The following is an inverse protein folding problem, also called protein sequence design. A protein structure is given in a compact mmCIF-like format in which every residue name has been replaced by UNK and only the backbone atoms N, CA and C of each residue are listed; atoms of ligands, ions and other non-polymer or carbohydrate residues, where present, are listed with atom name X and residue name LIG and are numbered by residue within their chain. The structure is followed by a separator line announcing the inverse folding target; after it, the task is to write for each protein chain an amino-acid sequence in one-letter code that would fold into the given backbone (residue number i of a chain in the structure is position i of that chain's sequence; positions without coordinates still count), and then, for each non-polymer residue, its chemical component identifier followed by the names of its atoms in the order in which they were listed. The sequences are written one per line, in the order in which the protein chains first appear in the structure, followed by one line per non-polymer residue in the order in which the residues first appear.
data_IF_114027597035
#
_entry.id   IF_114027597035
#
_cell.length_a   1.000
_cell.length_b   1.000
_cell.length_c   1.000
_cell.angle_alpha   90.00
_cell.angle_beta   90.00
_cell.angle_gamma   90.00
#
_symmetry.space_group_name_H-M   'P 1'
#
loop_
_entity.id
_entity.type
_entity.pdbx_description
1 polymer ?
#
# COMPACT_ATOMS: atom_id res chain seq x y z
N UNK A 1 11.09 -6.36 -68.31
CA UNK A 1 11.46 -6.02 -67.37
C UNK A 1 10.79 -5.82 -66.63
N UNK A 2 9.78 -6.73 -66.09
CA UNK A 2 8.94 -6.20 -64.95
C UNK A 2 9.40 -6.28 -63.75
N UNK A 3 9.13 -4.81 -62.91
CA UNK A 3 9.64 -4.71 -61.69
C UNK A 3 8.52 -5.11 -60.69
N UNK A 4 8.68 -6.46 -60.11
CA UNK A 4 7.86 -6.92 -58.66
C UNK A 4 7.67 -5.80 -57.78
N UNK A 5 7.46 -5.05 -57.02
CA UNK A 5 7.06 -4.21 -55.81
C UNK A 5 7.43 -5.58 -54.61
N UNK A 6 9.02 -4.82 -53.80
CA UNK A 6 9.33 -5.25 -52.67
C UNK A 6 8.58 -4.69 -51.91
N UNK A 7 7.66 -5.76 -51.59
CA UNK A 7 6.74 -5.42 -50.60
C UNK A 7 7.87 -5.83 -49.09
N UNK A 8 8.16 -4.36 -48.29
CA UNK A 8 9.45 -4.58 -47.14
C UNK A 8 8.58 -5.75 -45.84
N UNK A 9 9.58 -6.67 -45.94
CA UNK A 9 8.81 -7.45 -44.86
C UNK A 9 9.46 -6.93 -43.27
N UNK A 10 8.09 -6.56 -42.73
CA UNK A 10 7.83 -6.23 -41.45
C UNK A 10 8.60 -7.58 -40.81
N UNK A 11 9.61 -7.22 -40.27
CA UNK A 11 10.00 -8.31 -39.30
C UNK A 11 9.61 -8.36 -38.08
N UNK A 12 8.62 -9.17 -37.90
CA UNK A 12 7.29 -9.35 -36.52
C UNK A 12 8.62 -9.55 -35.61
N UNK A 13 8.99 -8.14 -34.68
CA UNK A 13 10.07 -8.67 -33.45
C UNK A 13 9.12 -9.55 -32.37
N UNK A 14 9.27 -10.85 -32.97
CA UNK A 14 8.61 -12.06 -31.80
C UNK A 14 8.57 -11.53 -30.53
N UNK A 15 7.69 -11.45 -29.72
CA UNK A 15 7.44 -10.82 -27.89
C UNK A 15 9.00 -11.93 -27.14
N UNK A 16 9.61 -11.41 -26.47
CA UNK A 16 10.70 -11.99 -25.82
C UNK A 16 9.89 -13.24 -25.23
N UNK A 17 10.37 -14.23 -24.96
CA UNK A 17 9.61 -15.46 -24.55
C UNK A 17 10.76 -16.23 -23.27
N UNK A 18 10.67 -16.42 -21.89
CA UNK A 18 10.76 -17.06 -20.98
C UNK A 18 11.41 -15.99 -20.13
N UNK A 19 12.72 -16.23 -19.72
CA UNK A 19 13.21 -15.20 -18.57
C UNK A 19 13.58 -14.18 -18.89
N UNK A 20 13.73 -13.42 -20.74
CA UNK A 20 13.97 -12.47 -21.31
C UNK A 20 12.70 -11.41 -20.97
N UNK A 21 11.17 -11.48 -20.51
CA UNK A 21 10.36 -11.60 -20.69
C UNK A 21 10.04 -11.22 -18.95
N UNK A 22 10.65 -11.67 -18.15
CA UNK A 22 10.39 -11.32 -16.88
C UNK A 22 11.44 -10.52 -16.61
N UNK A 23 12.73 -10.65 -17.08
CA UNK A 23 13.70 -9.68 -16.99
C UNK A 23 13.56 -8.15 -17.43
N UNK A 24 12.42 -8.24 -18.96
CA UNK A 24 12.20 -6.72 -19.10
C UNK A 24 11.03 -6.24 -18.57
N UNK A 25 10.16 -7.12 -17.69
CA UNK A 25 8.66 -6.50 -17.13
C UNK A 25 9.38 -6.28 -16.07
N UNK A 26 10.47 -6.70 -15.34
CA UNK A 26 11.48 -6.60 -13.67
C UNK A 26 12.10 -5.10 -14.06
N UNK A 27 12.95 -4.89 -15.02
CA UNK A 27 13.40 -3.59 -15.30
C UNK A 27 12.21 -2.38 -15.60
N UNK A 28 11.09 -3.12 -16.32
CA UNK A 28 10.29 -2.01 -16.75
C UNK A 28 9.47 -1.42 -15.31
N UNK A 29 8.85 -2.65 -14.81
CA UNK A 29 9.00 -2.01 -13.21
C UNK A 29 9.60 -1.22 -12.50
N UNK A 30 10.78 -1.95 -12.29
CA UNK A 30 12.14 -1.14 -11.35
C UNK A 30 12.25 0.47 -12.26
N UNK A 31 11.65 0.91 -13.58
CA UNK A 31 12.22 2.06 -14.01
C UNK A 31 10.84 3.12 -13.53
N UNK A 32 9.74 2.20 -13.84
CA UNK A 32 8.09 3.43 -12.67
C UNK A 32 8.34 3.89 -11.47
N UNK A 33 9.09 2.38 -10.85
CA UNK A 33 9.18 2.71 -9.35
C UNK A 33 10.46 3.65 -9.12
N UNK A 34 11.37 4.30 -10.14
CA UNK A 34 12.61 4.96 -9.91
C UNK A 34 11.74 6.29 -10.63
N UNK A 35 11.00 6.46 -11.41
CA UNK A 35 9.94 7.54 -11.68
C UNK A 35 9.46 7.90 -10.25
N UNK A 36 8.58 7.25 -9.64
CA UNK A 36 7.85 7.46 -8.66
C UNK A 36 8.89 8.02 -7.24
N UNK A 37 9.69 7.53 -7.65
CA UNK A 37 10.62 7.81 -6.62
C UNK A 37 11.15 9.01 -6.55
N UNK A 38 11.31 9.53 -7.71
CA UNK A 38 12.01 10.70 -7.96
C UNK A 38 11.21 11.41 -7.97
N UNK A 39 9.60 11.98 -8.19
CA UNK A 39 8.56 12.60 -7.92
C UNK A 39 8.78 12.60 -6.46
N UNK A 40 8.37 11.74 -5.74
CA UNK A 40 8.63 11.75 -4.06
C UNK A 40 10.00 12.70 -3.36
N UNK A 41 11.36 12.70 -3.78
CA UNK A 41 12.31 13.78 -3.71
C UNK A 41 11.80 15.13 -3.76
N UNK A 42 10.78 15.46 -4.61
CA UNK A 42 10.37 16.77 -4.61
C UNK A 42 10.12 17.23 -4.32
N UNK A 43 8.45 16.32 -3.72
CA UNK A 43 7.51 16.65 -2.47
C UNK A 43 7.50 16.97 -1.21
N UNK A 44 8.84 16.94 -0.74
CA UNK A 44 9.40 16.75 0.82
C UNK A 44 8.06 18.01 1.66
N UNK A 45 7.63 18.68 1.32
CA UNK A 45 6.44 19.43 1.78
C UNK A 45 5.26 18.60 2.58
N UNK A 46 4.70 17.36 1.07
CA UNK A 46 3.95 16.62 1.28
C UNK A 46 3.67 15.28 2.48
N UNK A 47 5.12 15.12 2.10
CA UNK A 47 5.57 14.31 3.33
C UNK A 47 5.26 14.68 4.55
N UNK A 48 6.32 15.83 4.91
CA UNK A 48 5.89 16.50 6.11
C UNK A 48 4.32 16.59 6.63
N UNK A 49 3.62 16.87 5.80
CA UNK A 49 2.55 17.59 5.81
C UNK A 49 1.32 16.24 6.39
N UNK A 50 1.09 14.86 5.64
CA UNK A 50 0.80 13.94 5.81
C UNK A 50 1.44 12.99 7.13
N UNK A 51 2.36 13.23 7.59
CA UNK A 51 2.84 12.74 9.55
C UNK A 51 2.02 13.90 10.39
N UNK A 52 1.63 14.66 9.92
CA UNK A 52 0.70 15.40 11.03
C UNK A 52 -0.43 14.37 11.62
N UNK A 53 -1.31 14.23 10.47
CA UNK A 53 -2.54 13.53 11.15
C UNK A 53 -1.97 11.77 11.84
N UNK A 54 -1.12 10.82 11.38
CA UNK A 54 -0.62 9.70 12.33
C UNK A 54 -0.01 10.35 13.52
N UNK A 55 0.79 11.76 13.76
CA UNK A 55 1.37 11.71 14.94
C UNK A 55 0.48 12.82 15.81
N UNK A 56 -0.90 13.47 15.18
CA UNK A 56 -1.87 13.84 16.18
C UNK A 56 -2.34 12.85 16.43
N UNK A 57 -2.40 11.13 16.10
CA UNK A 57 -3.66 10.41 16.70
C UNK A 57 -2.65 9.52 17.66
N UNK A 58 -1.19 9.50 17.40
CA UNK A 58 -0.46 9.09 18.63
C UNK A 58 -0.29 10.14 19.54
N UNK A 59 -0.36 10.93 19.74
CA UNK A 59 -0.18 11.96 20.72
C UNK A 59 -1.57 12.57 21.40
N UNK A 60 -2.52 12.52 20.75
CA UNK A 60 -3.48 12.43 21.19
C UNK A 60 -4.26 11.15 21.71
N UNK A 61 -4.56 10.40 21.22
CA UNK A 61 -4.82 8.80 21.23
C UNK A 61 -3.94 8.29 22.05
N UNK A 62 -2.77 8.23 21.99
CA UNK A 62 -1.71 7.32 22.67
C UNK A 62 -1.52 7.74 23.72
N UNK A 63 -1.38 9.11 24.32
CA UNK A 63 -1.00 9.95 25.47
C UNK A 63 -2.57 9.51 26.56
N UNK A 64 -3.75 9.77 26.12
CA UNK A 64 -4.61 9.95 26.63
C UNK A 64 -4.99 8.76 26.97
N UNK A 65 -5.16 7.84 26.05
CA UNK A 65 -5.41 6.20 26.86
C UNK A 65 -4.45 5.51 27.40
N UNK A 66 -3.28 5.92 27.25
CA UNK A 66 -2.14 5.43 28.25
C UNK A 66 -2.12 5.74 29.18
N UNK A 67 -2.96 6.92 29.75
CA UNK A 67 -3.07 7.36 31.15
C UNK A 67 -4.60 7.01 32.01
N UNK A 68 -5.15 6.68 31.02
CA UNK A 68 -6.56 6.22 31.51
C UNK A 68 -6.39 4.64 31.74
N UNK A 69 -5.78 3.61 31.37
CA UNK A 69 -5.84 2.15 32.11
C UNK A 69 -6.95 1.68 31.67
N UNK A 70 -7.32 2.00 30.44
CA UNK A 70 -9.07 1.39 30.28
C UNK A 70 -9.04 -0.07 29.54
N UNK A 71 -8.09 -0.03 28.89
CA UNK A 71 -7.83 -1.05 27.43
C UNK A 71 -6.73 -1.84 28.31
N UNK A 72 -6.86 -3.26 28.68
CA UNK A 72 -5.97 -4.40 29.11
C UNK A 72 -5.33 -4.64 27.61
N UNK A 73 -4.15 -4.23 27.08
CA UNK A 73 -3.37 -4.41 26.53
C UNK A 73 -2.95 -5.47 26.92
N UNK A 74 -2.41 -6.60 27.85
CA UNK A 74 -1.67 -7.58 28.25
C UNK A 74 0.03 -6.91 29.04
N UNK A 75 0.03 -5.37 29.53
CA UNK A 75 1.28 -5.15 30.38
C UNK A 75 2.04 -4.23 29.18
N UNK A 76 1.52 -4.09 27.88
CA UNK A 76 2.13 -3.07 27.28
C UNK A 76 1.33 -1.97 27.23
N UNK A 77 2.29 -0.91 27.41
CA UNK A 77 1.65 0.71 27.05
C UNK A 77 0.88 0.90 26.21
N UNK A 78 -0.49 1.72 26.10
CA UNK A 78 -1.52 1.61 24.93
C UNK A 78 -0.59 2.82 23.62
N UNK A 79 -0.02 2.82 24.35
CA UNK A 79 0.83 3.69 23.00
C UNK A 79 1.42 2.95 22.22
N UNK A 80 2.29 2.20 22.83
CA UNK A 80 3.55 1.20 22.01
C UNK A 80 2.18 0.41 20.84
N UNK A 81 0.66 -0.01 21.41
CA UNK A 81 -0.03 -0.98 21.23
C UNK A 81 -0.19 -0.26 19.88
N UNK A 82 -0.80 0.98 20.26
CA UNK A 82 -1.67 1.96 19.08
C UNK A 82 -0.42 1.95 17.71
N UNK A 83 0.93 2.04 18.09
CA UNK A 83 1.97 2.86 16.81
C UNK A 83 2.35 1.63 15.52
N UNK A 84 2.17 0.68 16.07
CA UNK A 84 1.73 -0.08 14.54
C UNK A 84 0.63 0.10 13.88
N UNK A 85 -0.86 -0.08 14.71
CA UNK A 85 -1.83 0.31 14.02
C UNK A 85 -1.90 1.60 13.46
N UNK A 86 -1.52 2.53 13.95
CA UNK A 86 -1.18 4.18 13.18
C UNK A 86 -0.31 3.66 11.43
N UNK A 87 1.19 2.80 11.72
CA UNK A 87 1.77 2.61 10.78
C UNK A 87 0.44 2.24 9.62
N UNK A 88 0.17 0.96 9.97
CA UNK A 88 -0.77 0.26 8.93
C UNK A 88 -2.17 1.20 8.54
N UNK A 89 -2.66 2.17 9.17
CA UNK A 89 -3.43 3.15 8.68
C UNK A 89 -2.72 4.28 7.89
N UNK A 90 -1.79 4.55 8.21
CA UNK A 90 -1.19 5.67 7.76
C UNK A 90 -1.11 4.72 5.91
N UNK A 91 -0.51 4.17 5.69
CA UNK A 91 -0.71 3.01 4.54
C UNK A 91 -1.93 2.87 4.16
N UNK A 92 -2.61 2.04 4.41
CA UNK A 92 -4.18 2.15 3.99
C UNK A 92 -4.25 3.71 3.53
N UNK A 93 -4.22 4.84 4.55
CA UNK A 93 -5.27 6.05 3.75
C UNK A 93 -3.97 6.67 2.80
N UNK A 94 -3.01 6.54 2.62
CA UNK A 94 -1.81 6.52 1.20
C UNK A 94 -2.16 6.27 0.03
N UNK A 95 -2.89 5.01 0.86
CA UNK A 95 -2.86 3.76 -0.70
C UNK A 95 -4.28 4.33 -1.27
N UNK A 96 -5.35 4.97 -0.80
CA UNK A 96 -6.29 5.47 -1.70
C UNK A 96 -6.16 6.33 -2.49
N UNK A 97 -5.34 7.43 -2.47
CA UNK A 97 -5.13 8.37 -3.17
C UNK A 97 -4.37 7.89 -4.45
N UNK A 98 -3.93 6.80 -4.80
CA UNK A 98 -3.85 6.22 -6.19
C UNK A 98 -4.22 5.97 -6.96
N UNK A 99 -6.00 5.59 -6.65
CA UNK A 99 -6.68 5.40 -7.41
C UNK A 99 -7.46 6.78 -8.11
N UNK A 100 -7.07 7.69 -7.34
CA UNK A 100 -7.55 8.90 -7.46
C UNK A 100 -6.36 9.41 -8.75
N UNK A 101 -5.47 8.87 -8.81
CA UNK A 101 -4.17 9.82 -9.08
C UNK A 101 -4.05 8.96 -10.56
N UNK A 102 -5.02 7.64 -10.83
CA UNK A 102 -5.41 7.14 -11.86
C UNK A 102 -6.69 7.71 -12.88
N UNK A 103 -7.05 8.10 -12.14
CA UNK A 103 -8.06 8.80 -12.84
C UNK A 103 -8.11 9.93 -13.50
N UNK A 104 -6.47 10.83 -12.24
CA UNK A 104 -6.32 12.34 -12.94
C UNK A 104 -5.44 12.00 -14.45
N UNK A 105 -4.19 10.75 -14.07
CA UNK A 105 -3.44 10.36 -14.89
C UNK A 105 -4.24 10.11 -15.95
N UNK A 106 -5.79 9.84 -16.49
CA UNK A 106 -6.53 9.09 -17.73
C UNK A 106 -6.75 10.49 -18.32
N UNK A 107 -7.63 11.22 -17.24
CA UNK A 107 -8.17 12.49 -17.90
C UNK A 107 -7.01 13.48 -18.41
N UNK A 108 -5.81 13.18 -17.86
CA UNK A 108 -4.76 14.29 -18.52
C UNK A 108 -4.10 13.66 -19.45
N UNK A 109 -4.69 12.45 -20.28
CA UNK A 109 -4.30 11.52 -21.51
C UNK A 109 -3.17 11.10 -21.18
N UNK A 110 -2.05 10.93 -19.75
CA UNK A 110 -1.26 10.45 -19.71
C UNK A 110 -0.98 9.18 -19.94
N UNK A 111 -2.28 8.61 -19.83
CA UNK A 111 -2.86 6.97 -19.48
C UNK A 111 -2.79 6.49 -20.90
N UNK A 112 -3.12 6.77 -21.19
CA UNK A 112 -3.49 6.56 -22.59
C UNK A 112 -1.96 6.73 -23.38
N UNK A 113 -0.93 7.42 -23.30
CA UNK A 113 0.32 7.40 -23.75
C UNK A 113 0.82 6.36 -23.52
N UNK A 114 1.11 6.17 -22.04
CA UNK A 114 1.31 4.72 -20.95
C UNK A 114 1.06 3.36 -21.48
N UNK A 115 -0.06 3.79 -21.95
CA UNK A 115 -1.03 2.27 -22.95
C UNK A 115 -0.23 1.76 -23.63
N UNK A 116 -0.12 2.87 -24.84
CA UNK A 116 0.64 2.44 -25.94
C UNK A 116 1.90 2.40 -26.32
N UNK A 117 2.90 2.11 -25.21
CA UNK A 117 3.97 2.03 -24.73
C UNK A 117 4.20 0.17 -24.48
N UNK A 118 4.93 -0.76 -25.52
CA UNK A 118 5.07 -1.95 -25.21
C UNK A 118 4.53 -2.44 -23.62
N UNK A 119 4.67 -1.52 -22.47
CA UNK A 119 4.84 -1.74 -21.26
C UNK A 119 3.33 -2.49 -21.10
N UNK A 120 3.23 -3.88 -20.13
CA UNK A 120 1.89 -4.57 -19.81
C UNK A 120 1.48 -3.47 -18.54
N UNK A 121 -0.12 -3.45 -18.73
CA UNK A 121 -0.55 -2.66 -17.67
C UNK A 121 -0.27 -3.10 -15.94
N UNK A 122 0.01 -4.46 -15.81
CA UNK A 122 0.63 -5.18 -14.73
C UNK A 122 1.64 -3.55 -14.25
N UNK A 123 2.50 -3.82 -15.09
CA UNK A 123 3.96 -2.53 -15.24
C UNK A 123 4.12 -1.76 -14.12
N UNK A 124 2.56 -1.06 -14.85
CA UNK A 124 2.39 0.79 -14.58
C UNK A 124 1.46 0.47 -12.81
N UNK A 125 0.72 -0.67 -12.81
CA UNK A 125 0.03 -0.88 -11.60
C UNK A 125 0.74 -0.96 -10.40
N UNK A 126 2.37 -1.93 -10.98
CA UNK A 126 2.99 -2.28 -9.51
C UNK A 126 3.88 -0.90 -9.69
N UNK A 127 4.38 -0.18 -10.24
CA UNK A 127 5.17 0.76 -10.03
C UNK A 127 4.63 1.46 -9.60
N UNK A 128 3.12 1.87 -9.48
CA UNK A 128 1.91 2.64 -8.88
C UNK A 128 2.36 1.90 -7.23
N UNK A 129 2.11 1.04 -7.41
CA UNK A 129 1.84 0.11 -6.20
C UNK A 129 3.26 0.80 -5.17
N UNK A 130 4.52 0.10 -5.88
CA UNK A 130 5.17 0.45 -5.06
C UNK A 130 5.92 1.81 -4.74
N UNK A 131 5.40 2.51 -5.47
CA UNK A 131 5.54 4.05 -4.89
C UNK A 131 4.29 4.08 -3.87
N UNK A 132 3.71 3.70 -3.43
CA UNK A 132 2.47 3.65 -2.41
C UNK A 132 3.45 3.02 -1.34
N UNK A 133 3.81 1.68 -1.43
CA UNK A 133 4.32 1.38 -0.30
C UNK A 133 5.64 2.46 0.02
N UNK A 134 6.37 2.97 -0.73
CA UNK A 134 7.63 4.01 -0.24
C UNK A 134 7.33 4.62 0.55
N UNK A 135 6.12 5.38 -0.15
CA UNK A 135 5.51 6.47 0.40
C UNK A 135 5.19 6.28 2.38
N UNK A 136 4.09 5.02 2.26
CA UNK A 136 4.23 4.24 3.89
C UNK A 136 5.67 4.11 4.52
N UNK A 137 6.81 3.66 3.92
CA UNK A 137 7.79 3.75 4.26
C UNK A 137 8.73 5.03 5.12
N UNK A 138 8.13 5.97 4.55
CA UNK A 138 8.42 7.07 5.15
C UNK A 138 7.66 7.54 6.17
N UNK A 139 6.30 7.09 6.48
CA UNK A 139 5.26 7.15 7.98
C UNK A 139 6.06 6.09 8.86
N UNK A 140 6.75 4.98 8.39
CA UNK A 140 6.89 3.74 9.16
C UNK A 140 8.43 4.66 10.11
N UNK A 141 8.96 5.08 9.03
CA UNK A 141 10.25 5.94 10.04
C UNK A 141 10.00 7.12 11.13
N UNK A 142 9.18 7.85 10.24
CA UNK A 142 8.53 9.08 11.32
C UNK A 142 7.39 8.38 12.70
N UNK A 143 6.66 7.70 12.58
CA UNK A 143 6.12 7.25 13.25
C UNK A 143 7.12 6.36 14.76
N UNK A 144 7.76 5.31 13.89
CA UNK A 144 8.88 4.94 15.27
C UNK A 144 9.93 6.13 15.49
N UNK A 145 9.93 6.82 15.06
CA UNK A 145 10.70 7.92 15.92
C UNK A 145 10.50 8.77 16.64
N UNK A 146 8.97 8.95 16.30
CA UNK A 146 7.77 9.85 17.01
C UNK A 146 7.62 8.78 18.63
N UNK A 147 7.62 7.65 18.37
CA UNK A 147 7.51 6.54 19.19
C UNK A 147 8.44 6.72 19.95
N UNK A 148 9.50 6.59 19.91
CA UNK A 148 11.01 6.61 20.24
C UNK A 148 10.94 8.15 21.14
N UNK A 149 10.78 8.94 20.58
CA UNK A 149 11.10 10.38 21.16
C UNK A 149 9.63 10.25 22.54
N UNK A 150 8.69 9.62 22.34
CA UNK A 150 7.66 9.62 23.51
C UNK A 150 8.00 8.43 24.50
N UNK A 151 9.15 7.49 24.35
CA UNK A 151 9.51 6.73 25.26
C UNK A 151 9.18 5.81 25.64
N UNK A 152 8.95 5.07 24.18
CA UNK A 152 8.15 3.66 23.62
C UNK A 152 8.81 2.91 23.80
N UNK A 153 9.27 1.73 24.12
CA UNK A 153 10.10 0.36 24.39
C UNK A 153 9.57 -0.10 22.94
N UNK A 154 10.24 0.22 22.05
CA UNK A 154 10.05 -0.65 20.55
C UNK A 154 11.85 -0.81 20.48
N UNK A 155 11.35 -2.24 19.50
CA UNK A 155 13.12 -2.89 18.97
C UNK A 155 13.46 -1.74 18.52
N UNK A 156 14.65 -1.38 18.93
CA UNK A 156 15.57 -0.69 17.98
C UNK A 156 16.57 -1.61 17.29
N UNK A 157 16.05 -2.48 16.86
CA UNK A 157 17.07 -3.76 15.73
C UNK A 157 16.59 -3.46 14.66
N UNK A 158 17.95 -2.68 13.72
CA UNK A 158 17.30 -2.84 12.15
C UNK A 158 16.99 -3.80 11.35
N UNK A 159 17.20 -4.91 11.44
CA UNK A 159 16.45 -6.25 10.45
C UNK A 159 15.25 -5.98 10.82
N UNK A 160 14.79 -5.90 12.20
CA UNK A 160 12.97 -6.02 12.27
C UNK A 160 12.32 -4.89 11.89
N UNK A 161 13.52 -3.78 11.65
CA UNK A 161 12.13 -3.01 11.21
C UNK A 161 12.32 -2.47 10.08
N UNK A 162 13.51 -2.95 9.19
CA UNK A 162 13.68 -3.67 7.87
C UNK A 162 12.16 -4.15 7.17
N UNK A 163 12.18 -5.36 7.98
CA UNK A 163 11.37 -6.56 8.08
C UNK A 163 9.29 -5.25 7.94
N UNK A 164 9.49 -4.66 8.70
CA UNK A 164 7.81 -3.86 8.98
C UNK A 164 7.69 -2.92 7.75
N UNK A 165 9.30 -2.57 7.34
CA UNK A 165 8.71 -1.65 6.19
C UNK A 165 8.47 -2.17 4.82
N UNK A 166 8.92 -3.67 4.56
CA UNK A 166 8.79 -4.95 3.50
C UNK A 166 7.30 -4.79 3.98
N UNK A 167 6.40 -5.07 5.00
CA UNK A 167 5.37 -6.03 5.59
C UNK A 167 4.17 -4.16 5.06
N UNK A 168 4.76 -3.17 5.61
CA UNK A 168 3.96 -2.10 5.19
C UNK A 168 3.78 -1.54 3.81
N UNK A 169 5.24 -2.26 2.83
CA UNK A 169 4.76 -2.16 1.46
C UNK A 169 4.12 -3.23 0.58
N UNK A 170 3.97 -4.19 1.61
CA UNK A 170 2.78 -5.55 1.25
C UNK A 170 1.75 -5.03 1.01
N UNK A 171 1.27 -4.35 1.88
CA UNK A 171 -0.32 -4.16 2.69
C UNK A 171 -0.38 -2.74 1.71
N UNK A 172 0.43 -2.02 1.72
CA UNK A 172 0.14 -0.53 0.70
C UNK A 172 0.07 -1.03 -0.51
N UNK A 173 0.61 -2.34 -1.32
CA UNK A 173 0.61 -2.33 -2.39
C UNK A 173 -0.75 -2.91 -2.20
N UNK A 174 -1.07 -4.32 -2.08
CA UNK A 174 -2.42 -4.33 -1.78
C UNK A 174 -3.59 -3.48 -1.85
N UNK A 175 -3.87 -2.27 -0.76
CA UNK A 175 -4.76 -0.91 -0.82
C UNK A 175 -4.71 0.21 -1.83
N UNK A 176 -3.10 0.09 -2.23
CA UNK A 176 -2.72 0.71 -3.49
C UNK A 176 -3.92 0.49 -5.04
N UNK A 177 -3.52 -1.61 -5.39
CA UNK A 177 -3.94 -2.09 -6.13
C UNK A 177 -5.61 -1.94 -5.84
N UNK A 178 -6.11 -2.14 -4.69
CA UNK A 178 -7.69 -2.35 -4.39
C UNK A 178 -8.47 -0.18 -4.97
N UNK A 179 -7.70 0.49 -4.11
CA UNK A 179 -8.20 2.01 -4.82
C UNK A 179 -8.19 2.04 -5.96
N UNK A 180 -7.26 1.47 -6.80
CA UNK A 180 -6.62 1.99 -8.32
C UNK A 180 -7.73 0.72 -9.15
N UNK A 181 -8.51 -0.42 -8.85
CA UNK A 181 -9.22 -1.42 -9.19
C UNK A 181 -10.48 -0.54 -9.19
N UNK A 182 -11.11 0.28 -7.72
CA UNK A 182 -11.66 1.20 -8.02
C UNK A 182 -12.09 2.47 -8.87
N UNK A 183 -10.79 2.56 -8.88
CA UNK A 183 -10.58 3.79 -10.03
C UNK A 183 -11.10 3.33 -11.64
N UNK A 184 -10.87 1.93 -11.78
CA UNK A 184 -11.14 1.22 -13.27
C UNK A 184 -12.79 1.41 -13.30
N UNK A 185 -13.49 0.96 -12.18
CA UNK A 185 -15.12 1.06 -11.74
C UNK A 185 -15.69 2.32 -11.80
N UNK A 186 -15.20 3.04 -11.31
CA UNK A 186 -15.57 4.61 -11.05
C UNK A 186 -15.09 5.49 -11.96
N UNK A 187 -15.46 6.22 -12.97
CA UNK A 187 -14.43 7.14 -13.25
C UNK A 187 -14.78 8.31 -13.34
N UNK A 188 -15.33 8.88 -11.99
CA UNK A 188 -15.20 9.94 -11.93
C UNK A 188 -14.90 10.53 -10.39
N UNK A 189 -13.78 11.48 -10.22
CA UNK A 189 -13.19 11.86 -9.45
C UNK A 189 -13.83 12.11 -7.87
N UNK A 190 -14.66 12.45 -7.96
CA UNK A 190 -15.08 13.09 -6.43
C UNK A 190 -15.78 11.82 -5.70
N UNK A 191 -16.57 10.76 -7.07
CA UNK A 191 -17.47 9.53 -6.40
C UNK A 191 -16.04 9.34 -5.82
N UNK A 192 -14.88 8.80 -6.83
CA UNK A 192 -14.06 7.61 -6.09
C UNK A 192 -12.94 8.10 -4.59
N UNK A 193 -13.27 9.56 -4.44
CA UNK A 193 -13.28 9.96 -3.35
C UNK A 193 -14.24 9.57 -2.08
N UNK A 194 -14.90 9.92 -2.09
CA UNK A 194 -16.59 9.05 -1.69
C UNK A 194 -16.10 7.87 -1.17
N UNK A 195 -16.60 6.80 -2.32
CA UNK A 195 -16.13 5.65 -2.11
C UNK A 195 -15.01 5.11 -1.43
N UNK A 196 -14.01 5.80 -2.16
CA UNK A 196 -12.37 5.35 -1.18
C UNK A 196 -12.85 5.68 0.15
N UNK A 197 -13.30 6.84 0.79
CA UNK A 197 -13.35 6.68 2.37
C UNK A 197 -14.75 5.76 2.69
N UNK A 198 -15.27 5.87 1.98
CA UNK A 198 -16.61 5.29 2.52
C UNK A 198 -15.81 3.73 2.85
N UNK A 199 -15.14 2.85 2.29
CA UNK A 199 -14.96 1.72 2.04
C UNK A 199 -13.92 1.70 2.97
N UNK A 200 -12.56 2.95 3.32
CA UNK A 200 -11.41 2.84 3.95
C UNK A 200 -11.74 2.87 5.73
N UNK A 201 -12.89 4.27 6.08
CA UNK A 201 -13.35 3.82 7.19
C UNK A 201 -14.02 2.74 7.93
N UNK A 202 -14.59 1.73 7.37
CA UNK A 202 -15.21 0.29 7.61
C UNK A 202 -13.83 -0.59 7.77
N UNK A 203 -13.20 -0.67 6.61
CA UNK A 203 -11.93 -1.54 6.92
C UNK A 203 -10.67 -1.07 7.96
N UNK A 204 -10.94 0.35 8.72
CA UNK A 204 -10.14 0.58 9.98
C UNK A 204 -10.65 0.34 10.86
N UNK A 205 -11.77 0.68 10.88
CA UNK A 205 -12.55 0.13 12.45
C UNK A 205 -12.79 -1.02 12.67
N UNK A 206 -13.44 -1.79 11.40
CA UNK A 206 -12.82 -3.38 11.08
C UNK A 206 -11.58 -3.94 11.83
N UNK A 207 -10.35 -3.76 11.78
CA UNK A 207 -9.08 -4.19 12.31
C UNK A 207 -9.15 -3.88 13.63
N UNK A 208 -7.88 -4.69 13.98
CA UNK A 208 -7.48 -4.85 15.44
C UNK A 208 -6.37 -3.76 15.86
N UNK A 209 -6.40 -2.63 14.83
CA UNK A 209 -5.40 -1.15 14.98
C UNK A 209 -5.73 -0.64 16.08
N UNK A 210 -6.81 -0.25 16.68
CA UNK A 210 -7.43 0.18 17.65
C UNK A 210 -7.47 -0.55 18.62
N UNK A 211 -8.02 -1.67 18.38
CA UNK A 211 -8.79 -2.30 19.98
C UNK A 211 -7.68 -3.88 19.99
N UNK A 212 -7.70 -5.03 21.06
CA UNK A 212 -7.28 -6.10 21.02
C UNK A 212 -8.52 -6.72 20.19
N UNK A 213 -8.12 -8.14 19.70
CA UNK A 213 -9.55 -8.77 19.28
C UNK A 213 -9.93 -9.69 20.67
N UNK A 214 -9.79 -9.19 21.12
CA UNK A 214 -10.30 -10.28 22.73
C UNK A 214 -11.46 -9.31 23.00
N UNK A 215 -11.23 -7.99 22.80
CA UNK A 215 -12.24 -7.36 23.13
C UNK A 215 -13.51 -6.85 22.62
N UNK A 216 -13.16 -7.24 21.07
CA UNK A 216 -14.35 -7.17 19.43
C UNK A 216 -15.55 -8.27 19.75
N UNK A 217 -16.43 -7.81 19.55
CA UNK A 217 -17.69 -8.82 18.98
C UNK A 217 -17.86 -9.25 18.38
N UNK A 218 -18.52 -10.56 18.25
CA UNK A 218 -17.91 -11.64 17.29
C UNK A 218 -18.21 -11.43 15.85
N UNK A 219 -19.03 -10.53 15.46
CA UNK A 219 -19.59 -10.48 14.20
C UNK A 219 -18.11 -9.35 13.53
N UNK A 220 -17.66 -8.50 14.58
CA UNK A 220 -16.47 -7.46 14.05
C UNK A 220 -15.18 -8.35 14.35
N UNK A 221 -15.05 -9.53 14.99
CA UNK A 221 -13.85 -10.44 15.04
C UNK A 221 -13.94 -11.55 13.73
N UNK A 222 -14.71 -12.00 13.17
CA UNK A 222 -14.81 -12.70 11.91
C UNK A 222 -14.32 -11.39 10.46
N UNK A 223 -14.73 -9.87 10.73
CA UNK A 223 -14.48 -9.31 9.68
C UNK A 223 -12.89 -8.78 9.57
N UNK A 224 -12.27 -9.16 10.80
CA UNK A 224 -11.11 -8.75 11.44
C UNK A 224 -10.43 -9.65 10.73
N UNK A 225 -10.82 -11.21 10.82
CA UNK A 225 -10.14 -12.29 10.09
C UNK A 225 -10.09 -12.17 8.95
N UNK A 226 -10.46 -11.70 8.16
CA UNK A 226 -10.67 -11.42 6.46
C UNK A 226 -9.76 -10.49 6.13
N UNK A 227 -9.81 -9.33 7.03
CA UNK A 227 -8.84 -8.01 6.63
C UNK A 227 -7.94 -7.97 6.36
N UNK A 228 -7.11 -7.58 5.25
CA UNK A 228 -5.52 -7.96 4.98
C UNK A 228 -4.81 -6.74 6.30
N UNK A 229 -5.40 -5.80 6.54
CA UNK A 229 -4.99 -4.52 7.45
C UNK A 229 -4.88 -5.31 8.63
N UNK A 230 -5.81 -6.20 9.46
CA UNK A 230 -5.46 -6.97 10.53
C UNK A 230 -4.01 -7.69 10.59
N UNK A 231 -4.03 -8.61 9.38
CA UNK A 231 -2.52 -9.02 9.14
C UNK A 231 -1.63 -8.62 8.71
N UNK A 232 -1.55 -6.96 8.53
CA UNK A 232 -0.53 -5.71 8.45
C UNK A 232 -0.10 -5.76 9.74
N UNK A 233 -1.13 -5.34 10.96
CA UNK A 233 -0.84 -4.91 12.17
C UNK A 233 -0.22 -6.16 12.84
N UNK A 234 -1.23 -6.88 12.94
CA UNK A 234 0.15 -8.24 13.65
C UNK A 234 0.93 -8.11 13.34
N UNK A 235 1.64 -8.69 12.28
CA UNK A 235 2.95 -8.58 12.07
C UNK A 235 3.89 -7.27 11.95
N UNK A 236 3.38 -6.14 12.09
CA UNK A 236 3.83 -4.89 12.50
C UNK A 236 4.20 -5.40 14.08
N UNK A 237 3.29 -5.63 14.55
CA UNK A 237 3.21 -5.85 16.38
C UNK A 237 4.02 -6.73 16.79
N UNK A 238 4.58 -8.06 15.74
CA UNK A 238 5.96 -9.10 16.26
C UNK A 238 6.39 -8.56 15.98
N UNK A 239 6.63 -7.62 15.10
CA UNK A 239 8.03 -6.88 14.40
C UNK A 239 8.77 -5.58 15.45
N UNK A 240 7.81 -4.63 15.86
CA UNK A 240 8.02 -3.55 16.54
C UNK A 240 8.13 -3.71 17.55
N UNK A 241 7.14 -4.77 18.54
CA UNK A 241 6.97 -4.79 20.01
C UNK A 241 7.11 -6.15 20.54
N UNK A 242 7.07 -7.38 19.44
CA UNK A 242 7.61 -8.52 20.36
C UNK A 242 6.59 -9.48 20.60
N UNK A 243 5.35 -9.05 20.33
CA UNK A 243 3.98 -9.58 20.83
C UNK A 243 3.77 -10.70 19.96
N UNK A 244 3.51 -11.83 20.64
CA UNK A 244 3.09 -13.40 19.38
C UNK A 244 2.21 -13.10 18.37
N UNK A 245 2.86 -13.19 17.50
CA UNK A 245 2.21 -13.18 16.09
C UNK A 245 2.67 -14.51 15.05
N UNK A 246 1.97 -14.82 13.78
CA UNK A 246 2.04 -15.62 13.38
C UNK A 246 2.61 -15.35 11.93
N UNK A 247 3.86 -14.83 12.25
CA UNK A 247 4.58 -13.91 11.01
C UNK A 247 4.66 -14.02 10.00
N UNK A 248 4.75 -15.66 10.02
CA UNK A 248 4.55 -16.65 8.27
C UNK A 248 3.78 -16.45 7.69
N UNK A 249 2.08 -16.79 8.50
CA UNK A 249 0.63 -16.29 7.65
C UNK A 249 0.10 -14.86 7.29
N UNK A 250 0.82 -14.23 8.30
CA UNK A 250 0.74 -12.79 8.30
C UNK A 250 1.21 -12.41 7.06
N UNK A 251 2.41 -12.56 6.61
CA UNK A 251 3.18 -12.24 5.42
C UNK A 251 2.72 -13.10 4.23
N UNK A 252 2.35 -14.36 4.42
CA UNK A 252 1.84 -15.23 3.45
C UNK A 252 0.51 -14.16 2.60
N UNK A 253 -0.54 -14.02 3.65
CA UNK A 253 -1.70 -13.47 3.39
C UNK A 253 -1.45 -12.15 2.65
N UNK A 254 -0.79 -11.48 2.83
CA UNK A 254 0.06 -10.10 2.51
C UNK A 254 0.79 -10.27 1.31
N UNK A 255 1.18 -11.07 0.97
CA UNK A 255 1.84 -11.43 -0.25
C UNK A 255 0.66 -12.13 -1.12
N UNK A 256 -0.35 -12.64 -0.98
CA UNK A 256 -1.52 -13.52 -1.70
C UNK A 256 -2.51 -12.40 -1.98
N UNK A 257 -2.66 -11.43 -1.03
CA UNK A 257 -4.03 -10.26 -1.50
C UNK A 257 -2.89 -9.40 -2.80
N UNK A 258 -1.57 -8.61 -1.87
CA UNK A 258 -0.90 -8.17 -3.05
C UNK A 258 -0.85 -8.67 -4.54
N UNK A 259 -0.79 -9.54 -4.90
CA UNK A 259 -0.60 -10.41 -6.00
C UNK A 259 -1.63 -10.78 -7.06
N UNK A 260 -2.79 -10.88 -6.08
CA UNK A 260 -4.52 -10.67 -6.73
C UNK A 260 -5.00 -9.34 -6.65
N UNK A 261 -4.43 -8.51 -5.87
CA UNK A 261 -4.59 -6.87 -6.09
C UNK A 261 -3.99 -6.34 -7.23
N UNK A 262 -3.02 -7.00 -7.78
CA UNK A 262 -2.12 -6.50 -8.67
C UNK A 262 -2.99 -7.18 -9.90
N UNK A 263 -3.42 -8.46 -9.90
CA UNK A 263 -4.29 -9.04 -11.24
C UNK A 263 -5.07 -8.62 -11.08
N UNK A 264 -6.17 -8.44 -10.20
CA UNK A 264 -7.61 -7.62 -10.19
C UNK A 264 -7.21 -5.83 -11.04
N UNK A 265 -6.57 -5.08 -10.38
CA UNK A 265 -6.03 -4.19 -11.00
C UNK A 265 -5.67 -3.71 -12.28
N UNK A 266 -4.91 -5.03 -12.77
CA UNK A 266 -4.25 -4.76 -13.86
C UNK A 266 -5.38 -5.26 -15.43
N UNK A 267 -6.12 -6.18 -15.35
CA UNK A 267 -7.61 -6.66 -15.63
C UNK A 267 -8.40 -5.14 -15.56
N UNK A 268 -8.16 -4.32 -14.56
CA UNK A 268 -9.49 -3.35 -15.01
C UNK A 268 -8.94 -1.96 -15.15
N UNK A 269 -8.29 -2.00 -15.40
CA UNK A 269 -7.32 -0.62 -15.78
C UNK A 269 -7.31 -0.88 -17.26
N UNK A 270 -7.01 -2.37 -18.08
CA UNK A 270 -6.91 -2.37 -19.61
C UNK A 270 -8.69 -2.04 -19.65
N UNK A 271 -9.48 -1.94 -19.02
CA UNK A 271 -11.07 -1.41 -19.33
C UNK A 271 -11.53 0.28 -19.41
N UNK A 272 -10.67 0.39 -19.05
CA UNK A 272 -10.17 1.76 -18.38
C UNK A 272 -10.39 2.62 -20.06
N UNK A 273 -8.96 2.06 -21.14
CA UNK A 273 -8.84 2.35 -22.04
C UNK A 273 -9.44 1.99 -23.42
N UNK A 274 -10.37 1.01 -23.18
CA UNK A 274 -11.27 0.77 -24.15
C UNK A 274 -12.44 1.66 -23.92
#
# INVERSE_FOLDING_TARGET
MSVEPRVPQVALVLAPRGWRRVRGLAMRIGAFALVELQKLRHDRTELFTRMVQPALWLLIFGQTFSRLDVIDTGGVPYLAFLAPGIIAQSALFISIFYGIQIVWDRDAGILAKLMVTPAPASAIVTGKAFAAGTRSVVQVIGVVGLAFVLGVQMTANPLKIMAAMGVVVLGSTFFACLSMSLAGLVRNRDRLMGIGQAITMPLFFASNALYPVDVMPQWLRWLSAVNPLSYEVNALRGLLIGTPSNGALDVAVLLVSAIAGIAVASVLLRRLVR
#
